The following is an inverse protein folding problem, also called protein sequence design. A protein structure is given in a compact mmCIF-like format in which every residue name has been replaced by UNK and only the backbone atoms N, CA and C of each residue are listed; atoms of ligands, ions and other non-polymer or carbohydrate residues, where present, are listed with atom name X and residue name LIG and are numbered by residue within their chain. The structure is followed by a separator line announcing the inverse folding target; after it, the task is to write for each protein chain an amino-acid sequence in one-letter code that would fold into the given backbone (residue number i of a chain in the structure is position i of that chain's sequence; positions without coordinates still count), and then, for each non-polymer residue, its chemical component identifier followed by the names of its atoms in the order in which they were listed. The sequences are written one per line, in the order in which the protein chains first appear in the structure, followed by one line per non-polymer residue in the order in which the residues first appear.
data_IF_366735166342
#
_entry.id   IF_366735166342
#
_cell.length_a   1.000
_cell.length_b   1.000
_cell.length_c   1.000
_cell.angle_alpha   90.00
_cell.angle_beta   90.00
_cell.angle_gamma   90.00
#
_symmetry.space_group_name_H-M   'P 1'
#
loop_
_entity.id
_entity.type
_entity.pdbx_description
1 polymer ?
#
# COMPACT_ATOMS: atom_id res chain seq x y z
N UNK A 1 37.13 -53.77 -7.17
CA UNK A 1 35.70 -52.56 -6.68
C UNK A 1 34.57 -52.53 -7.84
N UNK A 2 33.66 -52.72 -7.18
CA UNK A 2 32.13 -52.89 -8.38
C UNK A 2 32.01 -51.42 -8.95
N UNK A 3 32.25 -51.96 -10.11
CA UNK A 3 31.65 -50.40 -11.02
C UNK A 3 30.31 -49.98 -10.99
N UNK A 4 29.45 -51.53 -10.62
CA UNK A 4 27.71 -50.68 -10.43
C UNK A 4 27.31 -50.32 -9.32
N UNK A 5 28.27 -50.06 -8.43
CA UNK A 5 28.19 -49.17 -6.93
C UNK A 5 27.96 -47.60 -7.27
N UNK A 6 28.97 -47.19 -8.31
CA UNK A 6 28.88 -45.83 -8.76
C UNK A 6 27.51 -45.45 -9.84
N UNK A 7 27.10 -46.71 -10.60
CA UNK A 7 25.98 -46.51 -11.39
C UNK A 7 24.57 -46.05 -10.33
N UNK A 8 24.71 -46.85 -9.45
CA UNK A 8 23.51 -46.81 -8.50
C UNK A 8 23.49 -45.58 -7.51
N UNK A 9 24.52 -45.25 -7.35
CA UNK A 9 24.66 -43.74 -6.58
C UNK A 9 24.23 -42.67 -7.68
N UNK A 10 24.96 -43.03 -8.84
CA UNK A 10 24.29 -41.76 -9.88
C UNK A 10 22.88 -41.61 -10.14
N UNK A 11 22.41 -42.99 -10.17
CA UNK A 11 20.85 -42.94 -10.58
C UNK A 11 19.91 -42.59 -9.34
N UNK A 12 20.36 -43.10 -7.99
CA UNK A 12 19.93 -42.74 -6.88
C UNK A 12 19.79 -41.48 -6.87
N UNK A 13 20.91 -40.20 -6.49
CA UNK A 13 21.18 -38.88 -7.01
C UNK A 13 20.61 -38.26 -7.87
N UNK A 14 20.79 -39.00 -9.32
CA UNK A 14 19.56 -37.85 -10.33
C UNK A 14 18.55 -38.21 -10.00
N UNK A 15 17.71 -39.29 -9.36
CA UNK A 15 16.41 -39.14 -8.65
C UNK A 15 16.22 -38.58 -8.21
N UNK A 16 17.09 -38.12 -6.86
CA UNK A 16 16.69 -37.09 -5.96
C UNK A 16 16.73 -36.02 -5.80
N UNK A 17 17.91 -35.47 -6.86
CA UNK A 17 17.55 -34.18 -7.65
C UNK A 17 16.70 -33.89 -8.66
N UNK A 18 15.88 -34.90 -9.49
CA UNK A 18 14.58 -34.90 -9.79
C UNK A 18 13.56 -35.00 -8.94
N UNK A 19 13.67 -34.73 -7.44
CA UNK A 19 12.65 -34.27 -6.54
C UNK A 19 12.75 -33.53 -5.93
N UNK A 20 13.79 -32.19 -6.44
CA UNK A 20 13.26 -30.72 -5.91
C UNK A 20 11.90 -30.48 -7.15
N UNK A 21 10.65 -31.06 -6.87
CA UNK A 21 9.81 -31.18 -7.18
C UNK A 21 9.68 -29.57 -6.77
N UNK A 22 9.72 -28.89 -8.05
CA UNK A 22 8.78 -27.64 -7.74
C UNK A 22 7.19 -27.82 -8.00
N UNK A 23 6.61 -28.04 -7.10
CA UNK A 23 5.27 -27.66 -6.78
C UNK A 23 5.20 -26.33 -6.63
N UNK A 24 4.90 -26.08 -7.47
CA UNK A 24 4.39 -24.65 -7.79
C UNK A 24 3.29 -24.58 -6.81
N UNK A 25 3.67 -23.33 -5.73
CA UNK A 25 2.50 -23.19 -4.60
C UNK A 25 1.68 -22.26 -5.65
N UNK A 26 0.33 -23.04 -5.52
CA UNK A 26 -0.60 -22.47 -6.70
C UNK A 26 -1.49 -21.18 -5.34
N UNK A 27 -1.44 -20.36 -5.42
CA UNK A 27 -2.37 -19.28 -4.87
C UNK A 27 -3.75 -19.70 -4.83
N UNK A 28 -3.89 -19.39 -3.67
CA UNK A 28 -5.85 -19.75 -3.05
C UNK A 28 -6.60 -19.50 -4.78
N UNK A 29 -7.59 -19.92 -4.72
CA UNK A 29 -8.58 -19.27 -5.71
C UNK A 29 -8.96 -18.19 -5.34
N UNK A 30 -9.94 -17.70 -3.82
CA UNK A 30 -10.10 -15.96 -3.71
C UNK A 30 -8.83 -15.21 -3.81
N UNK A 31 -7.68 -15.48 -3.64
CA UNK A 31 -6.63 -15.06 -3.22
C UNK A 31 -5.93 -14.64 -4.88
N UNK A 32 -6.51 -15.02 -5.55
CA UNK A 32 -5.89 -15.39 -7.29
C UNK A 32 -7.48 -14.52 -7.89
N UNK A 33 -8.33 -14.37 -7.21
CA UNK A 33 -9.91 -13.87 -7.93
C UNK A 33 -9.29 -12.12 -7.66
N UNK A 34 -8.61 -11.89 -6.30
CA UNK A 34 -8.61 -10.74 -5.44
C UNK A 34 -6.99 -10.26 -6.24
N UNK A 35 -6.12 -10.83 -7.10
CA UNK A 35 -4.97 -10.25 -7.62
C UNK A 35 -5.59 -10.02 -9.34
N UNK A 36 -6.51 -11.03 -9.51
CA UNK A 36 -7.09 -10.67 -10.70
C UNK A 36 -7.88 -9.50 -11.32
N UNK A 37 -8.49 -9.19 -9.90
CA UNK A 37 -9.27 -8.28 -10.12
C UNK A 37 -8.66 -7.10 -10.50
N UNK A 38 -7.51 -6.59 -9.10
CA UNK A 38 -6.45 -5.52 -9.68
C UNK A 38 -5.96 -5.62 -10.15
N UNK A 39 -5.76 -6.66 -11.49
CA UNK A 39 -4.92 -6.83 -12.77
C UNK A 39 -6.20 -5.99 -13.72
N UNK A 40 -7.39 -6.14 -13.39
CA UNK A 40 -8.86 -5.63 -14.47
C UNK A 40 -8.82 -4.38 -13.79
N UNK A 41 -8.35 -4.01 -13.06
CA UNK A 41 -8.81 -2.37 -12.31
C UNK A 41 -8.10 -1.82 -12.50
N UNK A 42 -6.60 -1.77 -12.53
CA UNK A 42 -5.59 -1.14 -13.17
C UNK A 42 -5.03 -1.65 -14.97
N UNK A 43 -5.48 -2.35 -15.64
CA UNK A 43 -5.29 -2.80 -16.93
C UNK A 43 -4.21 -3.63 -16.80
N UNK A 44 -3.35 -3.88 -15.99
CA UNK A 44 -2.12 -4.48 -15.94
C UNK A 44 -1.71 -5.83 -16.94
N UNK A 45 -0.65 -5.99 -17.79
CA UNK A 45 -0.57 -6.83 -18.70
C UNK A 45 0.42 -7.98 -17.99
N UNK A 46 -0.65 -8.57 -17.10
CA UNK A 46 0.31 -10.26 -16.74
C UNK A 46 -0.72 -10.58 -16.52
N UNK A 47 -0.62 -11.91 -17.04
CA UNK A 47 -1.40 -13.16 -16.44
C UNK A 47 -2.48 -13.36 -15.42
N UNK A 48 -3.47 -13.96 -15.94
CA UNK A 48 -4.64 -13.80 -14.87
C UNK A 48 -5.13 -14.89 -14.73
N UNK A 49 -3.94 -15.88 -13.99
CA UNK A 49 -3.97 -17.07 -13.50
C UNK A 49 -2.89 -17.72 -12.86
N UNK A 50 -2.42 -18.65 -12.24
CA UNK A 50 -1.47 -19.67 -11.43
C UNK A 50 0.21 -18.91 -12.04
N UNK A 51 0.41 -18.82 -13.28
CA UNK A 51 1.38 -18.18 -13.64
C UNK A 51 1.79 -16.77 -13.11
N UNK A 52 1.18 -16.14 -12.30
CA UNK A 52 0.94 -14.81 -11.92
C UNK A 52 2.50 -15.68 -11.05
N UNK A 53 2.68 -16.35 -10.29
CA UNK A 53 3.85 -17.15 -9.74
C UNK A 53 4.97 -17.35 -10.12
N UNK A 54 5.12 -17.26 -11.68
CA UNK A 54 6.31 -17.73 -12.60
C UNK A 54 7.11 -16.04 -12.40
N UNK A 55 8.57 -16.82 -11.95
CA UNK A 55 9.32 -15.30 -11.95
C UNK A 55 10.26 -15.20 -13.36
N UNK A 56 9.41 -16.14 -14.52
CA UNK A 56 10.32 -15.77 -15.83
C UNK A 56 8.38 -14.99 -16.69
N UNK A 57 7.48 -14.74 -15.97
CA UNK A 57 6.91 -13.99 -16.53
C UNK A 57 7.10 -12.47 -16.46
N UNK A 58 7.86 -12.08 -15.60
CA UNK A 58 8.20 -10.79 -15.45
C UNK A 58 9.55 -10.47 -16.70
N UNK A 59 8.75 -10.33 -18.12
CA UNK A 59 9.39 -10.05 -19.07
C UNK A 59 9.88 -8.67 -18.92
N UNK A 60 11.07 -8.44 -19.79
CA UNK A 60 11.78 -7.03 -19.55
C UNK A 60 11.22 -5.69 -18.95
N UNK A 61 10.19 -5.60 -19.40
CA UNK A 61 9.11 -4.25 -19.48
C UNK A 61 7.30 -4.06 -18.79
N UNK A 62 7.81 -5.38 -17.92
CA UNK A 62 6.57 -5.05 -16.89
C UNK A 62 6.82 -4.92 -15.97
N UNK A 63 6.34 -3.75 -15.33
CA UNK A 63 6.38 -3.10 -13.57
C UNK A 63 5.33 -3.36 -12.84
N UNK A 64 4.24 -4.68 -13.20
CA UNK A 64 3.79 -5.01 -12.54
C UNK A 64 4.00 -6.35 -12.15
N UNK A 65 4.07 -6.38 -10.92
CA UNK A 65 4.93 -7.86 -10.11
C UNK A 65 4.49 -8.29 -8.88
N UNK A 66 4.00 -9.90 -8.62
CA UNK A 66 3.45 -10.42 -7.68
C UNK A 66 4.09 -11.10 -6.82
N UNK A 67 5.09 -10.22 -6.34
CA UNK A 67 6.78 -10.64 -5.51
C UNK A 67 6.01 -11.46 -3.91
N UNK A 68 6.48 -12.82 -3.87
CA UNK A 68 6.72 -13.12 -2.96
C UNK A 68 8.37 -13.33 -2.40
N UNK A 69 8.21 -11.68 -1.50
CA UNK A 69 9.63 -11.65 -0.55
C UNK A 69 9.96 -9.95 -0.08
N UNK A 70 10.20 -10.08 1.11
CA UNK A 70 10.42 -8.58 1.93
C UNK A 70 12.12 -8.68 1.36
N UNK A 71 12.65 -7.11 1.63
CA UNK A 71 13.48 -6.62 2.30
C UNK A 71 13.70 -4.98 2.14
N UNK A 72 13.69 -4.76 2.93
CA UNK A 72 14.22 -2.86 3.46
C UNK A 72 15.07 -2.59 2.32
N UNK A 73 14.62 -1.01 2.22
CA UNK A 73 14.83 0.57 1.55
C UNK A 73 16.21 0.15 0.43
N UNK A 74 14.98 1.15 -0.46
CA UNK A 74 15.32 1.94 -1.35
C UNK A 74 16.43 1.50 -2.88
N UNK A 75 15.57 1.09 -3.83
CA UNK A 75 16.11 1.06 -4.99
C UNK A 75 15.50 -0.27 -5.91
N UNK A 76 14.73 -0.47 -6.77
CA UNK A 76 14.08 -1.32 -8.22
C UNK A 76 15.11 -2.64 -7.96
N UNK A 77 13.66 -3.53 -8.25
CA UNK A 77 14.36 -4.77 -8.99
C UNK A 77 14.96 -5.99 -8.12
N UNK A 78 13.96 -6.79 -7.50
CA UNK A 78 14.68 -7.92 -6.54
C UNK A 78 14.03 -9.30 -6.47
N UNK A 79 15.16 -10.74 -6.76
CA UNK A 79 15.10 -11.82 -7.08
C UNK A 79 15.45 -12.26 -5.78
N UNK A 80 15.45 -13.84 -5.30
CA UNK A 80 14.50 -15.15 -4.73
C UNK A 80 14.60 -15.53 -3.46
N UNK A 81 14.00 -16.13 -2.39
CA UNK A 81 14.24 -17.05 -1.62
C UNK A 81 12.78 -16.84 -0.30
N UNK A 82 12.43 -17.62 0.64
CA UNK A 82 10.98 -18.47 0.31
C UNK A 82 10.00 -17.75 1.88
N UNK A 83 9.39 -16.86 1.32
CA UNK A 83 8.01 -16.16 2.46
C UNK A 83 7.66 -15.66 2.15
N UNK A 84 6.31 -15.71 2.84
CA UNK A 84 5.11 -15.10 2.22
C UNK A 84 4.68 -13.44 2.30
N UNK A 85 5.37 -12.80 1.18
CA UNK A 85 4.91 -11.65 0.51
C UNK A 85 3.86 -11.51 -0.83
N UNK A 86 2.99 -10.35 -0.62
CA UNK A 86 2.45 -10.23 -2.13
C UNK A 86 2.90 -8.75 -2.37
N UNK A 87 4.06 -8.67 -3.03
CA UNK A 87 3.87 -6.50 -3.73
C UNK A 87 3.73 -6.51 -4.61
N UNK A 88 2.70 -5.61 -5.08
CA UNK A 88 2.54 -5.33 -5.96
C UNK A 88 2.60 -3.56 -6.29
N UNK A 89 3.86 -3.33 -7.03
CA UNK A 89 4.52 -2.26 -7.43
C UNK A 89 3.68 -1.94 -9.02
N UNK A 90 3.65 -0.79 -9.29
CA UNK A 90 3.35 -0.62 -10.69
C UNK A 90 4.17 0.74 -10.70
N UNK A 91 4.62 0.86 -11.92
CA UNK A 91 5.39 1.90 -11.76
C UNK A 91 5.05 2.54 -13.40
N UNK A 92 4.24 3.73 -13.42
CA UNK A 92 4.13 4.51 -14.94
C UNK A 92 3.35 3.63 -16.01
N UNK A 93 2.03 3.43 -16.23
CA UNK A 93 1.30 3.35 -16.67
C UNK A 93 0.80 4.53 -17.84
N UNK A 94 1.88 4.81 -18.59
CA UNK A 94 1.06 5.49 -19.73
C UNK A 94 0.62 4.86 -20.72
N UNK A 95 -0.65 4.89 -20.43
CA UNK A 95 -1.46 4.78 -21.19
C UNK A 95 -1.53 3.53 -22.17
N UNK A 96 -1.63 1.98 -21.12
CA UNK A 96 -1.90 0.48 -22.03
C UNK A 96 -3.57 0.94 -22.67
N UNK A 97 -4.17 0.98 -23.83
CA UNK A 97 -4.79 0.99 -24.82
C UNK A 97 -5.08 -0.12 -24.26
N UNK A 98 -6.99 -0.36 -24.07
CA UNK A 98 -7.49 -1.07 -23.21
C UNK A 98 -6.95 -3.12 -24.21
N UNK A 99 -6.47 -3.45 -24.17
CA UNK A 99 -6.30 -4.97 -25.27
C UNK A 99 -6.73 -5.80 -24.15
N UNK A 100 -7.46 -6.35 -24.05
CA UNK A 100 -7.84 -7.55 -23.87
C UNK A 100 -7.96 -7.78 -22.10
N UNK A 101 -8.06 -7.44 -20.96
CA UNK A 101 -7.98 -7.84 -19.63
C UNK A 101 -9.36 -8.08 -18.91
N UNK A 102 -10.19 -7.37 -20.10
CA UNK A 102 -11.65 -7.66 -19.46
C UNK A 102 -11.73 -6.58 -18.37
N UNK A 103 -13.21 -7.08 -17.65
CA UNK A 103 -13.52 -5.49 -16.83
C UNK A 103 -13.53 -6.44 -15.29
N UNK A 104 -12.88 -5.47 -14.40
CA UNK A 104 -13.02 -6.27 -13.21
C UNK A 104 -14.70 -6.24 -12.45
N UNK A 105 -14.43 -7.38 -11.85
CA UNK A 105 -15.88 -7.75 -11.19
C UNK A 105 -16.51 -6.80 -10.00
N UNK A 106 -17.54 -6.60 -10.49
CA UNK A 106 -18.31 -5.40 -9.68
C UNK A 106 -19.01 -5.70 -8.59
N UNK A 107 -18.55 -6.97 -8.49
CA UNK A 107 -19.46 -7.55 -7.16
C UNK A 107 -18.24 -7.62 -6.03
N UNK A 108 -17.28 -7.80 -6.31
CA UNK A 108 -15.97 -8.34 -5.44
C UNK A 108 -15.90 -6.73 -4.34
N UNK A 109 -16.63 -7.23 -2.74
CA UNK A 109 -16.59 -6.18 -2.07
C UNK A 109 -15.29 -5.72 -0.83
N UNK A 110 -14.71 -7.01 -0.99
CA UNK A 110 -13.20 -7.01 -0.18
C UNK A 110 -12.21 -7.51 -1.17
N UNK A 111 -10.92 -7.64 -0.62
CA UNK A 111 -9.48 -8.37 -0.76
C UNK A 111 -9.52 -9.29 -0.05
N UNK A 112 -9.59 -10.50 -0.58
CA UNK A 112 -8.72 -11.65 0.02
C UNK A 112 -7.54 -12.07 -0.20
N UNK A 113 -6.90 -11.33 0.65
CA UNK A 113 -5.18 -11.12 0.12
C UNK A 113 -4.56 -11.01 2.14
N UNK A 114 -4.65 -12.52 2.94
CA UNK A 114 -4.47 -12.33 4.07
C UNK A 114 -2.65 -12.31 4.67
N UNK A 115 -1.72 -12.76 3.57
CA UNK A 115 -0.82 -12.40 3.45
C UNK A 115 0.45 -11.05 3.13
N UNK A 116 -1.11 -10.15 2.02
CA UNK A 116 0.00 -9.11 1.32
C UNK A 116 0.47 -8.37 2.11
N UNK A 117 1.29 -7.75 2.14
CA UNK A 117 2.02 -6.49 3.46
C UNK A 117 2.66 -5.21 2.86
N UNK A 118 2.27 -5.26 1.68
CA UNK A 118 3.03 -3.73 1.13
C UNK A 118 1.57 -4.19 -0.17
N UNK A 119 1.22 -2.80 -0.38
CA UNK A 119 0.55 -2.14 -1.99
C UNK A 119 1.31 -0.85 -2.07
N UNK A 120 1.66 -0.75 -3.59
CA UNK A 120 2.30 0.25 -3.89
C UNK A 120 1.56 0.15 -5.80
N UNK A 121 0.61 1.66 -5.41
CA UNK A 121 -0.03 1.72 -6.59
C UNK A 121 -0.07 2.71 -7.48
N UNK A 122 1.08 3.15 -8.19
CA UNK A 122 0.97 4.43 -9.24
C UNK A 122 0.18 4.44 -10.45
N UNK A 123 -0.91 4.96 -10.45
CA UNK A 123 -1.99 4.98 -11.22
C UNK A 123 -2.34 6.73 -12.14
N UNK A 124 -1.28 6.94 -12.13
CA UNK A 124 -1.30 8.37 -13.17
C UNK A 124 -1.95 7.99 -14.72
N UNK A 125 -3.04 6.78 -15.06
CA UNK A 125 -3.70 6.73 -15.79
C UNK A 125 -5.09 6.26 -15.67
N UNK A 126 -5.64 5.62 -16.81
CA UNK A 126 -7.40 5.72 -16.73
C UNK A 126 -7.80 4.51 -15.61
N UNK A 127 -8.13 4.22 -14.43
CA UNK A 127 -8.33 2.64 -13.98
C UNK A 127 -9.78 2.42 -14.77
N UNK A 128 -10.22 1.54 -14.84
CA UNK A 128 -11.09 0.54 -15.36
C UNK A 128 -12.42 0.98 -15.58
N UNK A 129 -12.84 1.29 -13.49
CA UNK A 129 -13.99 1.28 -12.71
C UNK A 129 -13.61 2.45 -11.78
N UNK A 130 -14.40 3.24 -12.51
CA UNK A 130 -14.08 4.92 -12.05
C UNK A 130 -14.69 4.94 -10.36
N UNK A 131 -15.81 3.96 -10.42
CA UNK A 131 -16.81 3.68 -9.64
C UNK A 131 -16.33 2.65 -8.48
N UNK A 132 -15.05 2.22 -8.66
CA UNK A 132 -14.59 1.46 -7.42
C UNK A 132 -13.56 2.12 -7.03
N UNK A 133 -13.66 2.09 -5.29
CA UNK A 133 -12.72 2.72 -5.10
C UNK A 133 -12.39 1.76 -4.03
N UNK A 134 -10.67 1.88 -4.46
CA UNK A 134 -9.85 0.79 -4.04
C UNK A 134 -9.62 0.41 -2.25
N UNK A 135 -9.57 1.85 -1.71
CA UNK A 135 -9.84 1.47 -0.33
C UNK A 135 -10.65 0.84 0.49
N UNK A 136 -12.27 0.76 0.02
CA UNK A 136 -12.92 0.36 0.80
C UNK A 136 -12.69 -1.03 0.12
N UNK A 137 -12.18 -1.95 -0.98
CA UNK A 137 -11.42 -2.74 -0.91
C UNK A 137 -10.42 -3.52 0.36
N UNK A 138 -9.66 -2.22 0.71
CA UNK A 138 -8.15 -2.59 1.01
C UNK A 138 -8.55 -2.56 2.56
N UNK A 139 -9.30 -2.09 3.07
CA UNK A 139 -9.90 -2.11 4.56
C UNK A 139 -10.15 -3.45 5.15
N UNK A 140 -10.32 -4.38 4.29
CA UNK A 140 -10.50 -5.97 5.06
C UNK A 140 -8.79 -6.92 5.19
N UNK A 141 -7.99 -5.56 4.45
CA UNK A 141 -6.37 -6.75 4.33
C UNK A 141 -5.69 -5.87 5.56
N UNK A 142 -5.72 -6.94 6.51
CA UNK A 142 -5.13 -6.14 7.73
C UNK A 142 -3.84 -6.62 8.34
N UNK A 143 -3.40 -7.27 7.31
CA UNK A 143 -1.86 -7.35 7.13
C UNK A 143 -1.18 -6.78 6.75
N UNK A 144 -1.56 -5.51 5.97
CA UNK A 144 -0.10 -4.36 5.78
C UNK A 144 -0.15 -4.15 6.44
N UNK A 145 1.32 -3.40 6.14
CA UNK A 145 2.36 -2.88 6.34
C UNK A 145 2.63 -1.29 5.44
N UNK A 146 2.59 -1.36 4.44
CA UNK A 146 2.58 -0.26 3.68
C UNK A 146 1.34 -0.11 2.85
N UNK A 147 1.25 0.90 2.95
CA UNK A 147 -0.06 1.44 1.60
C UNK A 147 0.13 2.59 1.04
N UNK A 148 0.96 2.16 -0.35
CA UNK A 148 1.19 3.65 -1.32
C UNK A 148 0.49 3.73 -2.56
N UNK A 149 -0.55 4.65 -2.55
CA UNK A 149 -1.73 5.20 -3.42
C UNK A 149 -1.73 6.26 -4.35
N UNK A 150 -0.81 5.94 -5.27
CA UNK A 150 -0.63 7.60 -6.33
C UNK A 150 -1.59 7.50 -7.54
N UNK A 151 -1.98 8.92 -7.87
CA UNK A 151 -2.70 9.25 -8.86
C UNK A 151 -4.10 8.19 -9.19
N UNK A 152 -4.51 7.48 -7.81
CA UNK A 152 -5.78 6.96 -8.62
C UNK A 152 -7.28 7.68 -8.50
N UNK A 153 -7.30 7.37 -9.87
CA UNK A 153 -8.60 8.53 -10.33
C UNK A 153 -9.91 8.16 -9.66
N UNK A 154 -10.00 6.55 -9.17
CA UNK A 154 -11.26 6.11 -8.86
C UNK A 154 -11.19 6.47 -6.97
N UNK A 155 -10.38 6.82 -6.35
CA UNK A 155 -10.86 7.17 -4.65
C UNK A 155 -11.12 8.89 -4.96
N UNK A 156 -12.31 8.81 -5.01
CA UNK A 156 -13.41 9.94 -4.62
C UNK A 156 -13.73 10.03 -3.20
N UNK A 157 -13.50 9.46 -2.50
CA UNK A 157 -13.35 9.54 -0.67
C UNK A 157 -12.42 8.54 -0.39
N UNK A 158 -12.31 8.76 1.38
CA UNK A 158 -11.79 7.85 2.19
C UNK A 158 -12.67 7.75 3.09
N UNK A 159 -13.08 5.76 3.51
CA UNK A 159 -14.06 4.96 4.32
C UNK A 159 -13.65 5.38 5.74
N UNK A 160 -15.17 5.83 5.89
CA UNK A 160 -15.33 6.26 7.62
C UNK A 160 -14.27 5.04 8.54
N UNK A 161 -14.30 3.93 7.86
CA UNK A 161 -13.97 2.66 8.82
C UNK A 161 -12.72 2.54 8.21
N UNK A 162 -11.93 3.16 7.44
CA UNK A 162 -10.57 3.30 6.94
C UNK A 162 -9.56 3.25 8.50
N UNK A 163 -9.32 2.29 9.36
CA UNK A 163 -9.06 2.35 10.58
C UNK A 163 -8.48 1.30 10.73
N UNK A 164 -7.83 0.68 12.05
CA UNK A 164 -7.35 -0.69 12.50
C UNK A 164 -6.26 -1.33 11.78
N UNK A 165 -5.46 -1.06 11.50
CA UNK A 165 -4.07 -1.77 10.57
C UNK A 165 -3.12 -2.01 11.28
N UNK A 166 -3.27 -2.87 12.17
CA UNK A 166 -2.21 -3.69 13.57
C UNK A 166 -0.78 -3.25 12.78
N UNK A 167 -0.23 -3.74 11.63
CA UNK A 167 0.71 -3.81 11.22
C UNK A 167 1.33 -2.86 10.20
N UNK A 168 0.77 -1.68 10.08
CA UNK A 168 0.76 -0.59 9.13
C UNK A 168 1.32 0.20 9.72
N UNK A 169 3.04 0.50 8.84
CA UNK A 169 4.15 1.31 9.30
C UNK A 169 4.25 2.46 8.54
N UNK A 170 3.71 2.46 7.49
CA UNK A 170 3.60 3.80 5.93
C UNK A 170 2.44 3.85 5.49
N UNK A 171 2.05 5.07 5.29
CA UNK A 171 0.83 5.86 4.71
C UNK A 171 1.09 6.52 3.52
N UNK A 172 0.85 6.34 2.40
CA UNK A 172 1.04 7.39 1.30
C UNK A 172 -0.78 7.90 0.60
N UNK A 173 -0.97 8.44 0.40
CA UNK A 173 -2.25 8.93 -0.64
C UNK A 173 -1.72 10.23 -1.29
N UNK A 174 -1.39 10.03 -2.38
CA UNK A 174 -1.44 11.27 -3.53
C UNK A 174 -2.62 11.22 -4.50
N UNK A 175 -3.17 12.44 -4.81
CA UNK A 175 -4.30 12.54 -5.62
C UNK A 175 -4.34 13.92 -5.87
N UNK A 176 -4.76 14.09 -7.41
CA UNK A 176 -5.25 15.34 -8.04
C UNK A 176 -6.57 15.73 -7.13
N UNK A 177 -7.07 15.34 -6.36
CA UNK A 177 -8.87 15.96 -6.15
C UNK A 177 -8.70 16.14 -4.81
N UNK A 178 -9.59 17.12 -4.06
CA UNK A 178 -9.65 17.09 -2.90
C UNK A 178 -10.22 16.24 -2.34
N UNK A 179 -9.73 15.84 -0.56
CA UNK A 179 -10.93 14.73 -0.39
C UNK A 179 -10.79 15.64 1.42
N UNK A 180 -11.90 14.75 2.00
CA UNK A 180 -12.46 15.13 3.36
C UNK A 180 -11.63 13.79 4.34
N UNK A 181 -10.79 14.27 5.21
CA UNK A 181 -9.93 12.86 5.55
C UNK A 181 -11.15 12.45 7.24
N UNK A 182 -11.47 11.36 7.04
CA UNK A 182 -12.28 11.20 8.36
C UNK A 182 -11.69 11.29 9.84
N UNK A 183 -12.89 11.26 10.40
CA UNK A 183 -11.97 11.78 12.30
C UNK A 183 -11.20 10.31 12.66
N UNK A 184 -11.71 9.22 12.19
CA UNK A 184 -11.18 7.88 12.46
C UNK A 184 -10.12 7.55 11.83
N UNK A 185 -9.54 7.67 10.79
CA UNK A 185 -8.71 7.76 9.96
C UNK A 185 -7.52 7.41 10.52
N UNK A 186 -6.88 5.95 9.91
CA UNK A 186 -6.21 5.19 10.34
C UNK A 186 -5.52 4.54 12.00
N UNK A 187 -7.07 5.24 12.80
CA UNK A 187 -7.00 5.03 14.04
C UNK A 187 -6.61 3.93 14.86
N UNK A 188 -6.21 3.72 15.85
CA UNK A 188 -5.20 2.58 16.53
C UNK A 188 -4.35 1.77 15.46
N UNK A 189 -4.01 2.09 14.65
CA UNK A 189 -2.52 1.45 13.59
C UNK A 189 -1.25 1.87 14.48
N UNK A 190 -1.31 1.37 15.44
CA UNK A 190 -0.46 1.50 16.44
C UNK A 190 1.26 1.67 16.36
N UNK A 191 1.25 1.20 14.93
CA UNK A 191 3.01 0.49 14.69
C UNK A 191 2.91 1.72 13.26
N UNK A 192 2.16 2.75 13.07
CA UNK A 192 1.81 3.59 12.35
C UNK A 192 3.43 4.87 12.36
N UNK A 193 4.21 4.96 11.44
CA UNK A 193 5.70 5.88 11.90
C UNK A 193 5.50 7.02 10.59
N UNK A 194 5.04 6.92 9.45
CA UNK A 194 4.48 7.91 8.68
C UNK A 194 3.04 7.63 7.69
N UNK A 195 2.76 9.28 7.82
CA UNK A 195 1.57 9.73 6.92
C UNK A 195 1.91 10.71 6.46
N UNK A 196 1.85 10.57 4.84
CA UNK A 196 2.04 11.35 3.87
C UNK A 196 1.06 11.58 2.85
N UNK A 197 0.14 12.88 2.80
CA UNK A 197 -1.39 12.80 2.39
C UNK A 197 -0.85 14.30 1.52
N UNK A 198 -0.55 13.39 -0.19
CA UNK A 198 -0.10 14.78 -1.05
C UNK A 198 -2.07 14.69 -2.11
N UNK A 199 -2.36 15.27 -1.34
CA UNK A 199 -3.91 15.85 -1.96
C UNK A 199 -4.79 17.09 -1.24
N UNK A 200 -5.07 18.20 -1.74
CA UNK A 200 -5.82 19.39 -1.29
C UNK A 200 -6.54 18.69 -0.18
N UNK A 201 -6.52 18.68 1.30
CA UNK A 201 -7.33 18.31 2.07
C UNK A 201 -8.46 19.40 2.81
N UNK A 202 -9.65 18.89 2.21
CA UNK A 202 -11.01 19.89 2.14
C UNK A 202 -11.28 19.76 3.53
N UNK A 203 -11.45 19.07 4.66
CA UNK A 203 -11.60 18.92 6.28
C UNK A 203 -10.59 17.89 6.99
N UNK A 204 -10.57 17.89 7.77
CA UNK A 204 -9.40 17.13 8.88
C UNK A 204 -9.96 17.44 10.10
N UNK A 205 -9.94 16.50 11.31
CA UNK A 205 -9.63 16.78 12.70
C UNK A 205 -8.58 15.70 13.59
N UNK A 206 -7.94 16.43 14.05
CA UNK A 206 -6.75 15.79 14.66
C UNK A 206 -7.20 16.29 16.39
N UNK A 207 -7.24 15.35 17.34
CA UNK A 207 -7.65 15.85 18.87
C UNK A 207 -7.19 14.53 19.55
N UNK A 208 -7.73 14.56 20.63
CA UNK A 208 -7.25 13.82 21.95
C UNK A 208 -7.69 11.95 21.59
N UNK A 209 -9.00 12.00 20.67
CA UNK A 209 -9.96 10.81 20.34
C UNK A 209 -8.82 10.04 19.66
N UNK A 210 -7.39 10.22 18.68
CA UNK A 210 -6.60 9.72 17.89
C UNK A 210 -5.27 9.33 18.77
N UNK A 211 -5.03 7.79 18.73
CA UNK A 211 -3.78 7.47 19.32
C UNK A 211 -2.78 6.72 18.17
N UNK A 212 -1.79 7.34 18.33
CA UNK A 212 -0.78 7.04 16.98
C UNK A 212 0.93 7.31 17.70
N UNK A 213 0.87 5.75 18.38
CA UNK A 213 1.97 6.14 19.36
C UNK A 213 3.83 5.85 18.83
N UNK A 214 3.67 5.64 17.64
CA UNK A 214 4.63 5.02 17.00
C UNK A 214 5.27 6.75 15.89
N UNK A 215 4.26 7.20 15.63
CA UNK A 215 4.14 8.27 14.85
C UNK A 215 4.98 9.21 14.59
N UNK A 216 6.10 9.19 14.29
CA UNK A 216 7.29 10.05 13.47
C UNK A 216 6.93 11.19 12.96
N UNK A 217 6.03 11.37 11.86
CA UNK A 217 5.88 12.14 10.71
C UNK A 217 4.53 11.90 9.95
N UNK A 218 4.21 13.16 10.47
CA UNK A 218 3.03 13.62 9.93
C UNK A 218 2.83 14.59 8.30
N UNK A 219 2.33 14.49 7.32
CA UNK A 219 2.25 15.81 6.23
C UNK A 219 1.41 15.62 5.70
N UNK A 220 0.85 16.82 5.52
CA UNK A 220 -0.46 16.97 4.27
C UNK A 220 -0.42 18.70 3.90
N UNK A 221 -1.10 18.57 2.53
CA UNK A 221 -1.50 19.84 2.24
C UNK A 221 -3.06 20.30 2.96
N UNK A 222 -3.19 21.37 3.07
CA UNK A 222 -4.38 21.77 3.56
C UNK A 222 -4.89 22.64 2.62
N UNK A 223 -6.80 22.36 2.43
CA UNK A 223 -7.45 23.34 1.96
C UNK A 223 -8.65 23.25 2.04
N UNK A 224 -8.56 23.86 3.41
CA UNK A 224 -9.42 24.17 4.97
C UNK A 224 -10.13 25.41 4.83
N UNK A 225 -10.79 25.77 3.17
CA UNK A 225 -11.34 26.86 3.27
C UNK A 225 -12.89 27.59 3.92
N UNK A 226 -13.83 26.25 4.42
CA UNK A 226 -15.27 26.74 4.96
C UNK A 226 -14.93 26.38 6.30
N UNK A 227 -14.97 27.40 7.43
CA UNK A 227 -15.47 27.09 8.78
C UNK A 227 -13.99 27.08 9.30
N UNK A 228 -13.72 26.94 10.87
CA UNK A 228 -12.59 26.79 11.29
C UNK A 228 -12.36 25.18 11.86
N UNK A 229 -11.08 24.70 11.05
CA UNK A 229 -10.40 23.93 11.34
C UNK A 229 -9.38 23.58 12.55
N UNK A 230 -9.83 23.15 13.38
CA UNK A 230 -8.78 22.87 14.71
C UNK A 230 -8.08 21.83 14.50
N UNK A 231 -6.64 21.48 14.61
CA UNK A 231 -5.66 20.32 15.06
C UNK A 231 -5.45 20.59 16.30
N UNK A 232 -5.23 19.92 17.19
CA UNK A 232 -4.64 19.50 18.65
C UNK A 232 -3.94 18.48 18.61
N UNK A 233 -2.54 18.76 18.49
CA UNK A 233 -0.92 17.96 18.25
C UNK A 233 -1.39 17.59 19.88
N UNK A 234 -1.17 16.91 20.66
CA UNK A 234 -1.09 16.44 22.07
C UNK A 234 0.39 15.53 22.26
N UNK A 235 0.51 15.39 23.22
CA UNK A 235 2.27 14.29 23.44
C UNK A 235 1.23 12.79 23.80
N UNK A 236 0.19 13.06 24.53
CA UNK A 236 -0.54 11.93 24.65
C UNK A 236 -1.03 11.10 23.24
N UNK A 237 -2.12 11.57 22.36
CA UNK A 237 -1.69 11.18 20.87
C UNK A 237 -0.62 11.12 20.01
N UNK A 238 0.80 11.82 19.99
CA UNK A 238 1.63 11.35 19.13
C UNK A 238 3.03 11.66 20.06
N UNK A 239 2.97 10.31 21.03
CA UNK A 239 4.39 11.12 21.64
C UNK A 239 5.59 10.64 21.53
N UNK A 240 5.56 10.16 19.92
CA UNK A 240 6.76 10.35 19.54
C UNK A 240 7.05 10.89 18.06
N UNK A 241 6.23 11.97 18.00
CA UNK A 241 6.04 12.94 16.34
C UNK A 241 7.47 13.81 16.40
N UNK A 242 7.96 13.66 16.09
CA UNK A 242 8.97 14.54 15.67
C UNK A 242 8.99 15.54 14.35
N UNK A 243 7.68 15.01 13.22
CA UNK A 243 8.05 15.82 12.35
C UNK A 243 6.19 16.61 11.94
N UNK A 244 5.55 17.42 12.11
CA UNK A 244 4.52 17.70 11.86
C UNK A 244 4.72 19.09 10.64
N UNK A 245 4.12 18.60 9.73
CA UNK A 245 3.70 19.68 8.69
C UNK A 245 2.74 19.91 7.79
N UNK A 246 2.43 20.86 7.69
CA UNK A 246 1.10 21.64 6.82
C UNK A 246 1.35 22.20 5.63
N UNK A 247 1.08 21.88 4.75
CA UNK A 247 1.12 23.01 3.64
C UNK A 247 -0.32 23.51 3.18
N UNK A 248 -0.06 24.62 3.66
CA UNK A 248 -1.58 25.72 3.63
C UNK A 248 -1.18 25.91 2.09
N UNK A 249 -2.36 25.95 1.48
CA UNK A 249 -3.16 26.08 0.20
C UNK A 249 -3.89 27.56 0.42
N UNK A 250 -3.81 28.37 -0.90
CA UNK A 250 -3.93 29.72 -0.91
C UNK A 250 -5.78 29.79 -0.10
N UNK A 251 -5.78 30.42 0.93
CA UNK A 251 -7.16 30.66 1.60
C UNK A 251 -7.85 29.26 2.27
N UNK A 252 -6.67 28.62 2.69
CA UNK A 252 -6.69 27.62 3.77
C UNK A 252 -6.98 28.45 5.16
N UNK A 253 -7.73 28.12 6.02
CA UNK A 253 -7.89 28.31 7.26
C UNK A 253 -7.82 27.17 8.30
N UNK A 254 -6.65 26.94 8.74
CA UNK A 254 -6.45 25.97 9.69
C UNK A 254 -5.49 26.47 10.61
N UNK A 255 -5.90 25.86 12.14
CA UNK A 255 -5.16 26.94 13.54
C UNK A 255 -5.19 25.25 13.83
N UNK A 256 -3.76 25.07 14.17
CA UNK A 256 -3.17 23.99 15.08
C UNK A 256 -2.57 24.92 16.44
N UNK A 257 -3.18 23.75 16.83
CA UNK A 257 -2.56 23.74 18.59
C UNK A 257 -1.21 22.64 19.04
N UNK A 258 -0.17 22.85 19.24
CA UNK A 258 0.88 22.57 20.27
C UNK A 258 0.41 22.09 21.17
N UNK A 259 0.10 20.82 22.01
CA UNK A 259 0.07 20.74 23.54
C UNK A 259 1.13 19.67 23.69
N UNK A 260 2.33 20.18 23.46
CA UNK A 260 3.46 18.79 23.20
C UNK A 260 4.24 19.20 24.71
N UNK A 261 4.65 17.93 25.06
CA UNK A 261 5.62 18.00 26.37
C UNK A 261 6.79 18.35 26.39
N UNK A 262 7.23 20.03 27.14
CA UNK A 262 8.59 20.78 26.39
C UNK A 262 9.88 19.86 27.18
N UNK A 263 9.78 19.00 27.32
CA UNK A 263 10.91 17.72 27.70
C UNK A 263 11.43 17.03 26.59
N UNK A 264 11.11 17.07 25.41
CA UNK A 264 11.03 16.72 23.40
C UNK A 264 12.06 17.28 23.17
N UNK A 265 12.19 17.51 22.64
CA UNK A 265 13.18 18.16 21.39
C UNK A 265 12.45 18.15 20.05
N UNK A 266 11.06 18.69 19.94
CA UNK A 266 10.28 18.57 18.82
C UNK A 266 10.72 19.96 18.21
N UNK A 267 11.85 19.35 16.63
CA UNK A 267 12.10 20.64 15.78
C UNK A 267 10.70 21.14 15.13
N UNK A 268 9.92 22.24 15.54
CA UNK A 268 8.97 22.59 14.87
C UNK A 268 9.52 23.44 13.86
N UNK A 269 8.54 22.72 12.21
CA UNK A 269 8.71 23.49 11.67
C UNK A 269 7.93 23.70 10.62
N UNK A 270 7.02 25.27 10.86
CA UNK A 270 6.01 25.37 9.98
C UNK A 270 6.76 26.29 8.62
N UNK A 271 6.96 25.75 7.66
CA UNK A 271 7.14 26.30 6.25
C UNK A 271 5.86 26.93 5.74
N UNK A 272 5.79 28.38 5.91
CA UNK A 272 4.88 29.13 5.21
C UNK A 272 5.68 29.54 4.01
N UNK A 273 5.02 29.00 2.77
CA UNK A 273 4.88 29.31 1.64
C UNK A 273 4.00 30.17 0.65
#
# INVERSE_FOLDING_TARGET
MNSNWFLVMTVATLLLCCHYSNSQQTIPDDELQSAIFLIRQYGLPVPQNQSLCDPFYAGSNVHARFLKEIIDIYLYIIYLLPLHYLFMESSYFNSYTRIDGGSPSSTLTTLTMPALKSIHLDCKGVVVNQSINILKLLKSVKSLSIIELLYDTSISYIPSDFNNFPNLVDFQLTLDQPLIIPRTFLNNSVDLQSITIQFPVSSITIDDSLYFPSLFSDYFYSNCINGSHHINVTSKSFPKLSVFAINALLGSNTTVYFNLDPSDTVKKRLSEN
#
